data_IF_408613565371
#
_entry.id   IF_408613565371
#
_cell.length_a   1.000
_cell.length_b   1.000
_cell.length_c   1.000
_cell.angle_alpha   90.00
_cell.angle_beta   90.00
_cell.angle_gamma   90.00
#
_symmetry.space_group_name_H-M   'P 1'
#
loop_
_entity.id
_entity.type
_entity.pdbx_description
1 polymer ?
#
# COMPACT_ATOMS: atom_id res chain seq x y z
N UNK A 1 -10.11 -54.04 0.72
CA UNK A 1 -10.23 -53.28 0.97
C UNK A 1 -9.96 -51.97 2.25
N UNK A 2 -8.65 -51.26 1.81
CA UNK A 2 -8.16 -50.67 2.75
C UNK A 2 -9.04 -49.11 2.64
N UNK A 3 -9.61 -49.05 4.25
CA UNK A 3 -9.92 -47.25 4.33
C UNK A 3 -9.01 -46.40 4.67
N UNK A 4 -8.40 -45.24 3.80
CA UNK A 4 -7.45 -44.02 4.28
C UNK A 4 -8.68 -43.42 4.88
N UNK A 5 -8.59 -43.09 6.04
CA UNK A 5 -9.09 -42.43 7.19
C UNK A 5 -8.39 -41.31 6.86
N UNK A 6 -7.86 -40.33 6.16
CA UNK A 6 -6.96 -39.36 6.24
C UNK A 6 -7.38 -38.56 7.13
N UNK A 7 -7.37 -38.62 8.36
CA UNK A 7 -7.58 -37.47 9.78
C UNK A 7 -6.07 -37.02 9.65
N UNK A 8 -5.67 -36.10 9.25
CA UNK A 8 -4.58 -34.68 9.89
C UNK A 8 -5.36 -33.93 10.77
N UNK A 9 -4.72 -34.35 12.70
CA UNK A 9 -5.14 -34.09 13.69
C UNK A 9 -4.71 -31.88 13.70
N UNK A 10 -5.84 -31.62 14.32
CA UNK A 10 -6.17 -30.03 13.53
C UNK A 10 -4.48 -29.67 13.98
N UNK A 11 -3.80 -29.83 15.20
CA UNK A 11 -2.90 -29.24 16.12
C UNK A 11 -1.59 -29.91 14.97
N UNK A 12 -1.85 -30.53 14.22
CA UNK A 12 -0.82 -30.33 13.04
C UNK A 12 -0.98 -29.86 11.97
N UNK A 13 -2.37 -28.42 11.99
CA UNK A 13 -2.01 -27.57 11.01
C UNK A 13 -1.57 -26.17 11.68
N UNK A 14 0.12 -26.80 12.18
CA UNK A 14 1.01 -25.35 12.03
C UNK A 14 0.76 -24.71 10.73
N UNK A 15 1.45 -23.89 11.03
CA UNK A 15 1.76 -22.82 9.45
C UNK A 15 0.47 -22.03 9.12
N UNK A 16 -0.51 -21.82 9.41
CA UNK A 16 -0.60 -20.80 9.44
C UNK A 16 0.05 -19.76 10.25
N UNK A 17 1.50 -19.23 9.60
CA UNK A 17 1.87 -18.11 10.29
C UNK A 17 0.98 -17.09 10.43
N UNK A 18 0.37 -16.68 11.41
CA UNK A 18 -0.16 -15.30 11.31
C UNK A 18 0.02 -14.37 10.39
N UNK A 19 -0.84 -14.21 9.01
CA UNK A 19 -0.22 -13.77 8.09
C UNK A 19 -0.17 -12.17 8.24
N UNK A 20 0.58 -11.59 9.38
CA UNK A 20 -0.28 -10.30 9.99
C UNK A 20 0.31 -9.20 8.72
N UNK A 21 -0.56 -8.75 8.38
CA UNK A 21 -0.39 -7.86 7.16
C UNK A 21 0.51 -6.72 7.57
N UNK A 22 1.72 -6.43 6.80
CA UNK A 22 3.08 -5.44 7.17
C UNK A 22 2.23 -4.09 7.57
N UNK A 23 2.95 -3.68 8.79
CA UNK A 23 2.48 -2.44 9.11
C UNK A 23 2.77 -1.45 8.01
N UNK A 24 2.02 -0.06 8.26
CA UNK A 24 1.76 0.98 7.65
C UNK A 24 3.55 1.41 6.99
N UNK A 25 3.80 1.72 7.69
CA UNK A 25 5.90 2.04 7.77
C UNK A 25 5.94 0.82 7.46
N UNK A 26 5.98 -0.58 7.30
CA UNK A 26 6.74 -2.04 6.41
C UNK A 26 6.61 -1.90 5.28
N UNK A 27 5.28 -0.94 4.47
CA UNK A 27 4.81 -1.02 3.49
C UNK A 27 5.21 -0.15 2.97
N UNK A 28 5.19 0.83 3.21
CA UNK A 28 5.85 2.43 2.76
C UNK A 28 7.82 1.95 2.47
N UNK A 29 8.12 1.14 3.79
CA UNK A 29 10.07 0.62 3.02
C UNK A 29 10.02 -0.10 1.75
N UNK A 30 9.24 -0.88 2.12
CA UNK A 30 9.02 -1.60 0.85
C UNK A 30 8.97 -1.07 -0.48
N UNK A 31 7.94 -0.14 -0.55
CA UNK A 31 7.76 0.89 -1.63
C UNK A 31 8.65 1.47 -2.19
N UNK A 32 9.46 2.53 -1.06
CA UNK A 32 10.79 3.18 -1.13
C UNK A 32 11.90 2.04 -2.14
N UNK A 33 11.90 1.01 -1.16
CA UNK A 33 13.02 -0.19 -2.11
C UNK A 33 12.63 -0.44 -3.17
N UNK A 34 10.94 -0.75 -3.79
CA UNK A 34 11.20 -1.25 -5.24
C UNK A 34 11.13 0.06 -6.05
N UNK A 35 10.75 1.38 -5.61
CA UNK A 35 11.00 2.90 -6.50
C UNK A 35 12.46 2.93 -6.98
N UNK A 36 13.74 2.73 -6.01
CA UNK A 36 14.90 2.79 -5.89
C UNK A 36 15.41 1.81 -7.11
N UNK A 37 14.96 0.84 -6.48
CA UNK A 37 15.63 -0.65 -7.73
C UNK A 37 14.91 0.16 -9.32
N UNK A 38 13.77 0.82 -9.38
CA UNK A 38 13.57 1.26 -10.64
C UNK A 38 14.20 2.39 -11.10
N UNK A 39 15.45 3.08 -10.12
CA UNK A 39 15.86 4.12 -10.40
C UNK A 39 14.80 5.38 -10.79
N UNK A 40 13.71 5.43 -10.25
CA UNK A 40 12.67 6.59 -10.26
C UNK A 40 12.43 7.87 -9.01
N UNK A 41 13.58 7.33 -8.40
CA UNK A 41 13.73 8.33 -6.88
C UNK A 41 14.89 8.85 -7.21
N UNK A 42 15.49 9.63 -6.45
CA UNK A 42 16.68 10.73 -6.35
C UNK A 42 17.22 9.93 -4.98
N UNK A 43 18.39 10.00 -4.74
CA UNK A 43 19.03 10.18 -3.11
C UNK A 43 18.33 10.89 -2.50
N UNK A 44 17.74 11.93 -2.30
CA UNK A 44 17.24 12.74 -1.72
C UNK A 44 15.59 12.75 -1.30
N UNK A 45 15.09 11.90 -2.25
CA UNK A 45 13.44 11.66 -2.25
C UNK A 45 13.50 10.57 -1.56
N UNK A 46 14.22 9.67 -1.62
CA UNK A 46 14.43 8.02 -1.09
C UNK A 46 14.50 8.53 0.41
N UNK A 47 15.32 9.22 0.98
CA UNK A 47 16.25 9.73 2.62
C UNK A 47 14.74 10.26 3.21
N UNK A 48 13.94 11.05 2.36
CA UNK A 48 12.59 12.01 2.77
C UNK A 48 11.80 10.97 3.44
N UNK A 49 11.35 10.10 2.27
CA UNK A 49 10.23 9.02 2.26
C UNK A 49 10.75 7.86 3.44
N UNK A 50 11.62 7.55 3.71
CA UNK A 50 12.73 7.08 4.75
C UNK A 50 12.66 7.44 5.89
N UNK A 51 12.96 9.06 6.34
CA UNK A 51 12.64 9.62 7.29
C UNK A 51 11.29 9.63 7.90
N UNK A 52 10.14 9.58 6.77
CA UNK A 52 9.01 9.79 7.44
C UNK A 52 8.36 8.17 7.83
N UNK A 53 9.26 7.44 7.43
CA UNK A 53 8.66 6.00 7.74
C UNK A 53 9.54 5.39 8.89
N UNK A 54 10.62 6.11 9.10
CA UNK A 54 11.34 5.31 10.59
C UNK A 54 10.83 6.37 11.47
N UNK A 55 10.40 7.47 11.56
CA UNK A 55 10.58 8.51 12.52
C UNK A 55 9.92 7.55 13.74
N UNK A 56 10.60 7.69 14.99
CA UNK A 56 9.90 7.48 15.94
C UNK A 56 8.75 8.56 16.53
N UNK A 57 8.78 9.91 16.32
CA UNK A 57 7.60 11.02 16.22
C UNK A 57 5.81 10.45 15.33
N UNK A 58 6.27 9.51 14.35
CA UNK A 58 5.01 9.56 13.84
C UNK A 58 3.97 9.31 14.44
N UNK A 59 3.25 9.98 14.79
CA UNK A 59 1.96 9.94 15.87
C UNK A 59 0.97 10.13 14.53
N UNK A 60 -0.35 9.84 15.18
CA UNK A 60 -1.76 9.91 14.18
C UNK A 60 -1.90 11.04 13.25
N UNK A 61 -1.76 12.38 13.70
CA UNK A 61 -1.83 13.57 13.11
C UNK A 61 -1.01 13.61 11.78
N UNK A 62 -0.02 13.00 11.93
CA UNK A 62 1.61 13.05 10.92
C UNK A 62 0.72 12.15 9.92
N UNK A 63 0.18 10.74 10.10
CA UNK A 63 -0.18 9.85 9.36
C UNK A 63 -1.21 10.01 8.51
N UNK A 64 -2.19 11.40 9.43
CA UNK A 64 -2.98 11.82 8.40
C UNK A 64 -2.53 12.96 7.25
N UNK A 65 -1.88 13.85 7.99
CA UNK A 65 -1.20 14.62 6.94
C UNK A 65 -0.07 13.84 5.65
N UNK A 66 0.66 13.17 6.44
CA UNK A 66 0.51 12.25 4.84
C UNK A 66 -0.22 11.86 3.92
N UNK A 67 -1.30 11.12 4.66
CA UNK A 67 -2.24 10.90 3.45
C UNK A 67 -2.78 11.62 2.95
N UNK A 68 -3.13 12.59 3.66
CA UNK A 68 -4.18 13.65 2.96
C UNK A 68 -3.51 14.46 2.06
N UNK A 69 -1.68 14.63 1.89
CA UNK A 69 -1.06 15.20 0.65
C UNK A 69 -0.87 14.30 -0.04
N UNK A 70 -0.91 12.73 -0.15
CA UNK A 70 -0.83 11.95 -0.94
C UNK A 70 -2.21 12.00 -1.96
N UNK A 71 -3.32 11.78 -1.53
CA UNK A 71 -4.59 11.45 -2.08
C UNK A 71 -4.52 13.00 -2.49
N UNK A 72 -4.28 13.83 -2.37
CA UNK A 72 -4.26 15.21 -2.72
C UNK A 72 -3.80 15.13 -4.17
N UNK A 73 -2.48 14.60 -4.36
CA UNK A 73 -1.57 14.53 -5.48
C UNK A 73 -2.20 13.85 -6.36
N UNK A 74 -2.74 12.54 -5.96
CA UNK A 74 -3.14 11.49 -6.64
C UNK A 74 -4.23 11.95 -7.19
N UNK A 75 -5.49 12.86 -6.76
CA UNK A 75 -6.64 13.57 -6.96
C UNK A 75 -5.87 14.66 -8.00
N UNK A 76 -5.27 15.60 -8.28
CA UNK A 76 -4.89 16.63 -9.27
C UNK A 76 -4.49 15.64 -10.31
N UNK A 77 -3.54 14.42 -10.35
CA UNK A 77 -3.39 13.59 -11.33
C UNK A 77 -3.89 13.17 -12.52
N UNK A 78 -5.03 12.43 -11.48
CA UNK A 78 -6.28 11.81 -12.08
C UNK A 78 -7.11 12.89 -12.79
N UNK A 79 -7.54 14.05 -12.25
CA UNK A 79 -7.86 15.13 -13.13
C UNK A 79 -7.36 15.76 -13.85
N UNK A 80 -6.24 15.62 -14.27
CA UNK A 80 -4.78 16.13 -15.63
C UNK A 80 -5.01 14.60 -16.42
N UNK A 81 -5.12 13.98 -15.93
CA UNK A 81 -4.83 12.85 -17.14
C UNK A 81 -6.37 12.53 -17.52
N UNK A 82 -7.28 12.21 -16.70
CA UNK A 82 -8.70 12.40 -17.43
C UNK A 82 -9.86 13.50 -18.20
N UNK A 83 -9.21 14.81 -18.09
CA UNK A 83 -9.33 16.23 -19.01
C UNK A 83 -10.40 15.14 -20.24
N UNK A 84 -10.16 14.23 -20.64
CA UNK A 84 -10.27 13.91 -22.17
C UNK A 84 -11.70 12.93 -21.78
N UNK A 85 -11.18 12.17 -20.82
CA UNK A 85 -12.45 11.21 -20.54
C UNK A 85 -13.84 11.28 -20.28
N UNK A 86 -14.60 9.95 -20.80
CA UNK A 86 -16.30 10.73 -20.41
C UNK A 86 -16.37 10.58 -18.60
N UNK A 87 -17.16 11.06 -17.94
CA UNK A 87 -17.30 11.67 -16.81
C UNK A 87 -17.81 10.81 -15.83
N UNK A 88 -18.46 9.49 -16.74
CA UNK A 88 -19.22 8.23 -16.25
C UNK A 88 -17.84 7.31 -16.39
N UNK A 89 -16.75 7.38 -17.38
CA UNK A 89 -15.45 6.61 -17.30
C UNK A 89 -14.66 6.84 -16.57
N UNK A 90 -14.37 8.01 -15.68
CA UNK A 90 -13.44 8.71 -15.09
C UNK A 90 -14.40 8.38 -13.60
N UNK A 91 -15.19 8.33 -13.16
CA UNK A 91 -16.21 8.11 -12.06
C UNK A 91 -15.66 6.39 -11.53
N UNK A 92 -15.99 5.66 -12.37
CA UNK A 92 -15.92 4.05 -12.62
C UNK A 92 -14.47 3.37 -12.39
N UNK A 93 -13.52 4.25 -12.78
CA UNK A 93 -12.23 3.90 -12.92
C UNK A 93 -11.36 3.35 -11.24
N UNK A 94 -11.00 2.26 -11.68
CA UNK A 94 -10.45 2.13 -10.17
C UNK A 94 -9.07 2.86 -9.72
N UNK A 95 -8.49 3.22 -11.09
CA UNK A 95 -7.05 4.56 -11.28
C UNK A 95 -8.06 5.93 -10.50
N UNK A 96 -9.00 6.14 -9.96
CA UNK A 96 -9.64 7.21 -9.66
C UNK A 96 -9.74 7.42 -7.91
N UNK A 97 -9.18 8.12 -7.50
CA UNK A 97 -8.50 7.94 -5.84
C UNK A 97 -9.58 8.09 -4.87
N UNK A 98 -10.70 8.64 -5.57
CA UNK A 98 -11.87 8.50 -4.91
C UNK A 98 -12.44 7.32 -4.57
N UNK A 99 -12.16 5.86 -5.35
CA UNK A 99 -12.44 4.54 -5.86
C UNK A 99 -11.64 3.90 -4.58
N UNK A 100 -10.76 4.53 -3.47
CA UNK A 100 -9.42 3.42 -3.23
C UNK A 100 -10.13 3.33 -1.85
N UNK A 101 -9.61 1.94 -1.51
CA UNK A 101 -10.22 1.83 0.12
C UNK A 101 -8.79 1.94 1.03
N UNK A 102 -9.13 2.42 2.13
CA UNK A 102 -8.10 2.20 3.31
C UNK A 102 -8.12 0.45 3.64
#
# INVERSE_FOLDING_TARGET
>A
MKLLTGFTPKALLTTNRCYRPPSPKQRLLKLVDTLEIHGVLTDYNARLIEAIALSPLWDEEDHKDFIGLGLKIAKRQFSDMTMNHTYEQSLASPENPNNWKE
#
